data_IF_443196434211
#
_entry.id   IF_443196434211
#
_cell.length_a   1.000
_cell.length_b   1.000
_cell.length_c   1.000
_cell.angle_alpha   90.00
_cell.angle_beta   90.00
_cell.angle_gamma   90.00
#
_symmetry.space_group_name_H-M   'P 1'
#
loop_
_entity.id
_entity.type
_entity.pdbx_description
1 polymer ?
#
# COMPACT_ATOMS: atom_id res chain seq x y z
N UNK A 1 -18.50 10.44 -14.28
CA UNK A 1 -17.11 10.96 -13.84
C UNK A 1 -16.20 9.30 -14.39
N UNK A 2 -14.90 9.66 -14.61
CA UNK A 2 -13.79 8.58 -14.79
C UNK A 2 -13.05 8.72 -13.90
N UNK A 3 -12.90 7.31 -13.27
CA UNK A 3 -11.88 6.92 -11.93
C UNK A 3 -10.60 6.09 -12.53
N UNK A 4 -9.56 6.36 -12.22
CA UNK A 4 -9.09 5.68 -12.34
C UNK A 4 -8.42 5.08 -11.02
N UNK A 5 -8.25 3.92 -10.89
CA UNK A 5 -7.72 3.17 -9.70
C UNK A 5 -6.23 3.06 -9.85
N UNK A 6 -4.85 2.94 -9.11
CA UNK A 6 -3.79 2.90 -9.88
C UNK A 6 -2.94 2.44 -9.03
N UNK A 7 -2.22 1.42 -8.63
CA UNK A 7 -1.70 0.53 -7.71
C UNK A 7 -0.22 -0.36 -8.39
N UNK A 8 0.06 -0.61 -7.75
CA UNK A 8 1.56 -1.53 -8.29
C UNK A 8 1.57 -2.84 -7.52
N UNK A 9 2.35 -3.79 -8.24
CA UNK A 9 2.36 -5.15 -7.42
C UNK A 9 3.52 -5.15 -7.22
N UNK A 10 3.62 -5.29 -5.50
CA UNK A 10 4.68 -5.40 -4.92
C UNK A 10 4.10 -6.14 -3.24
N UNK A 11 3.26 -6.72 -3.71
CA UNK A 11 2.88 -7.70 -2.72
C UNK A 11 1.07 -7.35 -3.27
N UNK A 12 0.11 -7.44 -1.97
CA UNK A 12 -1.37 -8.15 -2.41
C UNK A 12 -1.88 -6.46 -1.31
N UNK A 13 -1.62 -6.12 -0.60
CA UNK A 13 -2.20 -4.96 0.40
C UNK A 13 -2.45 -4.29 -0.63
N UNK A 14 -1.64 -2.90 -1.51
CA UNK A 14 -1.57 -2.12 -2.42
C UNK A 14 -2.84 -2.15 -2.93
N UNK A 15 -3.09 -3.66 -3.84
CA UNK A 15 -4.11 -4.03 -4.66
C UNK A 15 -5.19 -4.20 -3.74
N UNK A 16 -5.29 -4.82 -2.69
CA UNK A 16 -6.43 -5.12 -1.74
C UNK A 16 -7.36 -3.60 -1.63
N UNK A 17 -6.35 -2.45 -1.29
CA UNK A 17 -6.94 -0.97 -0.80
C UNK A 17 -7.39 -0.41 -2.10
N UNK A 18 -7.03 -0.77 -3.16
CA UNK A 18 -7.63 0.11 -4.75
C UNK A 18 -8.69 -1.35 -4.85
N UNK A 19 -8.72 -2.32 -4.84
CA UNK A 19 -9.81 -3.24 -4.42
C UNK A 19 -11.01 -2.99 -3.56
N UNK A 20 -10.57 -2.44 -2.64
CA UNK A 20 -11.50 -2.06 -1.53
C UNK A 20 -12.11 -0.41 -1.88
N UNK A 21 -11.35 0.33 -2.48
CA UNK A 21 -12.04 1.30 -2.81
C UNK A 21 -13.18 1.16 -4.13
N UNK A 22 -12.95 0.54 -4.93
CA UNK A 22 -13.92 0.17 -6.20
C UNK A 22 -14.78 -0.16 -6.20
N UNK A 23 -14.79 -1.64 -5.17
CA UNK A 23 -15.75 -1.56 -4.22
C UNK A 23 -16.93 -1.09 -3.53
N UNK A 24 -16.58 -0.23 -3.08
CA UNK A 24 -17.23 0.70 -2.32
C UNK A 24 -17.88 2.02 -3.06
N UNK A 25 -17.28 2.36 -4.54
CA UNK A 25 -17.83 3.15 -5.49
C UNK A 25 -18.52 2.77 -6.43
N UNK A 26 -18.60 0.78 -6.46
CA UNK A 26 -18.99 0.00 -7.69
C UNK A 26 -20.95 0.38 -7.61
N UNK A 27 -21.35 0.74 -6.11
CA UNK A 27 -22.49 1.28 -6.48
C UNK A 27 -23.04 3.02 -6.81
N UNK A 28 -22.47 3.81 -7.26
CA UNK A 28 -22.71 4.91 -8.14
C UNK A 28 -22.14 4.74 -9.35
N UNK A 29 -23.74 4.88 -10.18
CA UNK A 29 -23.94 5.02 -11.56
C UNK A 29 -23.53 5.67 -12.28
N UNK A 30 -22.84 7.01 -11.63
CA UNK A 30 -22.38 7.39 -12.26
C UNK A 30 -21.00 7.59 -12.58
N UNK A 31 -19.92 6.73 -12.46
CA UNK A 31 -19.00 6.56 -11.74
C UNK A 31 -18.36 5.58 -13.08
N UNK A 32 -17.60 6.19 -13.80
CA UNK A 32 -16.88 4.55 -14.61
C UNK A 32 -15.39 4.65 -13.93
N UNK A 33 -15.09 3.11 -13.15
CA UNK A 33 -14.35 2.70 -12.61
C UNK A 33 -13.60 1.58 -13.27
N UNK A 34 -12.21 2.19 -13.63
CA UNK A 34 -10.95 1.35 -14.83
C UNK A 34 -10.19 1.42 -13.07
N UNK A 35 -9.90 -0.20 -12.89
CA UNK A 35 -8.80 -0.45 -12.11
C UNK A 35 -7.49 -1.15 -12.72
N UNK A 36 -6.12 -0.54 -12.39
CA UNK A 36 -4.91 -0.94 -13.14
C UNK A 36 -3.83 -0.99 -12.31
N UNK A 37 -2.43 -2.67 -12.93
CA UNK A 37 -1.37 -2.18 -12.11
C UNK A 37 -0.79 -1.30 -12.94
N UNK A 38 -0.03 -0.54 -12.59
CA UNK A 38 0.68 0.11 -12.93
C UNK A 38 2.55 -0.15 -14.00
N UNK A 39 2.57 -1.52 -12.81
CA UNK A 39 3.56 -2.15 -13.41
C UNK A 39 3.59 -3.10 -14.89
N UNK A 40 2.11 -3.19 -14.77
CA UNK A 40 1.91 -3.56 -16.35
C UNK A 40 2.09 -2.86 -17.96
N UNK A 41 2.02 -1.50 -17.56
CA UNK A 41 2.30 -0.34 -18.45
C UNK A 41 4.02 -0.12 -18.35
N UNK A 42 4.31 -1.30 -17.78
CA UNK A 42 6.13 -1.31 -17.75
C UNK A 42 6.93 -2.04 -18.33
N UNK A 43 8.25 -2.05 -18.98
CA UNK A 43 8.82 -2.93 -19.59
C UNK A 43 9.30 -4.42 -18.74
N UNK A 44 9.28 -5.20 -19.36
CA UNK A 44 8.66 -6.76 -18.51
C UNK A 44 9.85 -7.36 -17.63
N UNK A 45 11.03 -6.77 -17.71
CA UNK A 45 12.27 -6.84 -16.77
C UNK A 45 11.91 -5.81 -15.46
N UNK A 46 11.30 -5.24 -15.55
CA UNK A 46 10.92 -3.94 -14.59
C UNK A 46 9.93 -4.51 -13.73
N UNK A 47 8.59 -5.24 -14.63
CA UNK A 47 7.60 -5.63 -14.06
C UNK A 47 8.21 -7.15 -12.84
N UNK A 48 8.54 -7.67 -14.09
CA UNK A 48 9.16 -8.93 -13.25
C UNK A 48 10.36 -8.71 -11.87
N UNK A 49 11.24 -7.68 -11.87
CA UNK A 49 12.72 -7.89 -10.73
C UNK A 49 11.32 -6.61 -10.04
N UNK A 50 10.40 -5.60 -9.75
CA UNK A 50 10.28 -4.62 -8.84
C UNK A 50 9.49 -5.85 -7.50
N UNK A 51 8.50 -6.83 -7.57
CA UNK A 51 8.23 -7.51 -6.27
C UNK A 51 9.46 -8.08 -6.17
N UNK A 52 10.04 -8.62 -6.73
CA UNK A 52 11.05 -9.73 -6.09
C UNK A 52 12.32 -8.90 -5.51
N UNK A 53 12.66 -7.70 -5.93
CA UNK A 53 13.55 -6.59 -4.72
C UNK A 53 13.19 -6.14 -4.03
N UNK A 54 11.68 -5.73 -3.74
CA UNK A 54 11.22 -5.44 -2.79
C UNK A 54 11.40 -6.48 -1.53
N UNK A 55 10.60 -7.92 -2.14
CA UNK A 55 10.69 -8.81 -1.30
C UNK A 55 11.91 -9.69 -0.79
N UNK A 56 13.12 -9.54 -1.73
CA UNK A 56 14.30 -9.62 -1.00
C UNK A 56 14.86 -8.42 0.00
N UNK A 57 14.32 -7.23 -0.21
CA UNK A 57 14.95 -6.33 0.62
C UNK A 57 14.18 -6.56 2.15
N UNK A 58 12.80 -6.88 2.04
CA UNK A 58 11.72 -7.00 3.32
C UNK A 58 12.28 -8.65 4.07
N UNK A 59 12.97 -9.33 3.24
CA UNK A 59 13.09 -10.41 3.88
C UNK A 59 14.60 -10.82 4.22
N UNK A 60 15.57 -10.27 3.69
CA UNK A 60 17.07 -10.60 3.45
C UNK A 60 17.76 -9.38 4.61
N UNK A 61 17.31 -8.64 4.74
CA UNK A 61 17.95 -7.43 4.71
C UNK A 61 16.70 -6.02 5.36
N UNK A 62 16.23 -6.69 6.53
CA UNK A 62 15.38 -5.65 7.08
C UNK A 62 15.97 -4.68 7.75
N UNK A 63 17.27 -4.96 8.61
CA UNK A 63 17.56 -3.38 8.90
C UNK A 63 18.21 -3.01 7.83
N UNK A 64 18.39 -3.44 6.40
CA UNK A 64 18.85 -2.08 5.40
C UNK A 64 17.84 -1.58 5.02
N UNK A 65 16.94 -2.34 5.36
CA UNK A 65 15.21 -1.73 4.94
C UNK A 65 14.97 -0.80 5.45
N UNK A 66 15.10 -0.66 6.67
CA UNK A 66 14.93 0.25 7.65
C UNK A 66 15.89 1.23 7.85
N UNK A 67 16.91 1.27 7.23
CA UNK A 67 17.76 1.87 6.94
C UNK A 67 17.62 2.89 5.97
N UNK A 68 17.35 2.13 4.85
CA UNK A 68 16.88 2.81 3.30
C UNK A 68 16.25 3.69 3.87
N UNK A 69 14.75 3.61 4.45
CA UNK A 69 14.03 4.30 5.04
C UNK A 69 14.51 5.76 5.40
N UNK A 70 15.96 5.54 6.50
CA UNK A 70 16.35 6.23 7.41
C UNK A 70 16.92 7.43 6.60
N UNK A 71 17.89 7.01 5.65
CA UNK A 71 18.82 7.40 4.78
C UNK A 71 18.03 8.20 3.67
N UNK A 72 16.94 7.49 2.52
CA UNK A 72 16.14 8.17 2.25
C UNK A 72 15.36 9.21 2.72
N UNK A 73 15.17 9.35 3.83
CA UNK A 73 14.42 10.17 4.60
C UNK A 73 15.20 11.48 4.81
N UNK A 74 16.61 11.40 5.06
CA UNK A 74 17.03 12.61 5.49
C UNK A 74 17.28 13.14 3.75
N UNK A 75 17.01 14.64 4.25
CA UNK A 75 16.73 15.87 3.31
C UNK A 75 17.35 15.66 2.34
N UNK A 76 18.96 15.69 2.30
CA UNK A 76 19.82 15.88 1.33
C UNK A 76 19.84 14.81 0.34
N UNK A 77 19.91 13.92 1.47
CA UNK A 77 19.94 12.41 0.43
C UNK A 77 18.48 12.19 -0.70
N UNK A 78 17.39 12.76 0.22
CA UNK A 78 16.30 12.65 -0.75
C UNK A 78 16.42 13.68 -2.01
N UNK A 79 16.79 14.89 -1.41
CA UNK A 79 16.89 15.91 -2.75
C UNK A 79 17.72 15.48 -3.75
N UNK A 80 18.33 14.87 -3.17
CA UNK A 80 19.81 14.58 -4.55
C UNK A 80 19.71 13.35 -5.19
N UNK A 81 18.78 12.00 -4.45
CA UNK A 81 18.32 10.95 -5.08
C UNK A 81 17.03 10.92 -5.64
N UNK A 82 16.51 11.79 -5.11
CA UNK A 82 14.93 11.66 -5.61
C UNK A 82 14.62 12.37 -7.82
N UNK A 83 15.66 13.19 -7.75
CA UNK A 83 15.72 13.72 -9.22
C UNK A 83 15.81 12.20 -9.88
N UNK A 84 16.65 11.19 -9.75
CA UNK A 84 17.48 9.70 -10.76
C UNK A 84 16.58 9.48 -10.58
N UNK A 85 15.35 9.22 -9.49
CA UNK A 85 14.56 8.52 -9.35
C UNK A 85 13.50 8.64 -9.73
N UNK A 86 12.60 10.01 -9.85
CA UNK A 86 11.72 10.33 -10.56
C UNK A 86 12.05 9.67 -12.61
N UNK A 87 13.41 10.15 -12.82
CA UNK A 87 13.54 9.93 -14.59
C UNK A 87 13.46 8.38 -14.93
N UNK A 88 14.04 7.75 -13.89
CA UNK A 88 14.33 6.50 -13.75
C UNK A 88 12.54 5.81 -13.61
N UNK A 89 11.72 6.13 -13.07
CA UNK A 89 10.36 5.66 -13.01
C UNK A 89 9.90 5.82 -14.57
N UNK A 90 10.16 7.51 -14.60
CA UNK A 90 9.41 7.99 -16.20
C UNK A 90 10.22 7.08 -17.16
N UNK A 91 11.21 7.00 -17.82
CA UNK A 91 11.44 6.07 -18.19
C UNK A 91 10.76 4.46 -18.81
N UNK A 92 10.42 4.16 -17.68
CA UNK A 92 9.84 2.91 -17.22
C UNK A 92 8.61 2.90 -17.38
N UNK A 93 7.74 3.97 -16.92
CA UNK A 93 6.18 4.02 -17.08
C UNK A 93 5.85 5.20 -18.94
N UNK A 94 6.58 4.82 -19.56
CA UNK A 94 6.08 5.58 -20.97
C UNK A 94 4.83 5.64 -21.52
N UNK A 95 4.86 4.02 -21.06
CA UNK A 95 3.38 3.33 -21.56
C UNK A 95 1.95 3.64 -20.72
N UNK A 96 2.41 3.69 -19.14
CA UNK A 96 1.42 4.28 -18.44
C UNK A 96 1.17 5.54 -18.47
N UNK A 97 2.74 6.76 -18.54
CA UNK A 97 2.02 7.97 -19.43
C UNK A 97 1.27 8.08 -20.24
N UNK A 98 1.14 7.34 -21.44
CA UNK A 98 0.24 7.05 -22.97
C UNK A 98 -1.10 7.21 -22.10
N UNK A 99 -1.15 6.06 -21.41
CA UNK A 99 -2.26 5.39 -21.29
C UNK A 99 -3.26 6.13 -20.50
N UNK A 100 -2.73 7.02 -19.01
CA UNK A 100 -3.46 8.68 -18.35
C UNK A 100 -3.88 9.28 -19.78
N UNK A 101 -3.18 9.62 -20.58
CA UNK A 101 -3.16 10.65 -21.79
C UNK A 101 -4.08 10.12 -22.64
N UNK A 102 -4.46 9.22 -22.64
CA UNK A 102 -5.23 8.69 -23.98
C UNK A 102 -6.63 8.54 -22.71
N UNK A 103 -6.89 7.92 -21.59
CA UNK A 103 -7.97 7.48 -20.86
C UNK A 103 -8.56 8.83 -20.20
N UNK A 104 -7.66 9.84 -20.42
CA UNK A 104 -7.88 11.18 -19.52
C UNK A 104 -9.44 11.26 -18.11
N UNK A 105 -8.65 10.58 -17.27
CA UNK A 105 -9.35 9.96 -16.09
C UNK A 105 -9.81 11.98 -15.30
N UNK A 106 -11.22 12.11 -14.84
CA UNK A 106 -11.43 12.95 -14.14
C UNK A 106 -10.45 12.87 -12.98
N UNK A 107 -10.34 11.90 -12.31
CA UNK A 107 -9.74 11.52 -11.01
C UNK A 107 -8.84 10.58 -10.52
N UNK A 108 -7.73 10.46 -10.81
CA UNK A 108 -6.98 9.16 -9.98
C UNK A 108 -6.23 9.08 -9.04
N UNK A 109 -6.82 7.50 -8.61
CA UNK A 109 -6.78 7.39 -7.02
C UNK A 109 -5.29 6.33 -7.01
N UNK A 110 -4.27 6.64 -6.48
CA UNK A 110 -2.90 5.67 -6.41
C UNK A 110 -2.99 5.12 -4.89
N UNK A 111 -3.13 4.07 -4.85
CA UNK A 111 -2.64 3.03 -3.91
C UNK A 111 -1.23 2.70 -3.41
N UNK A 112 -0.62 2.80 -3.93
CA UNK A 112 1.05 3.07 -4.16
C UNK A 112 1.82 4.51 -4.39
N UNK A 113 3.20 4.24 -4.17
CA UNK A 113 3.46 5.27 -4.53
C UNK A 113 4.29 5.34 -6.01
N UNK A 114 4.66 4.12 -6.89
CA UNK A 114 5.13 4.64 -7.91
C UNK A 114 4.41 4.78 -8.73
N UNK A 115 2.59 4.56 -8.84
CA UNK A 115 1.51 5.31 -10.16
C UNK A 115 1.50 6.47 -9.24
N UNK A 116 1.72 6.94 -8.21
CA UNK A 116 1.16 8.04 -7.43
C UNK A 116 2.57 9.45 -7.98
N UNK A 117 3.51 8.92 -7.99
CA UNK A 117 4.83 9.57 -8.62
C UNK A 117 5.12 9.98 -10.22
N UNK A 118 4.53 9.24 -10.99
CA UNK A 118 4.43 9.18 -12.24
C UNK A 118 3.20 10.35 -12.43
N UNK A 119 2.15 10.45 -12.01
CA UNK A 119 0.73 10.86 -12.06
C UNK A 119 1.14 12.60 -11.50
N UNK A 120 1.88 12.44 -10.23
CA UNK A 120 1.98 14.01 -9.77
C UNK A 120 3.70 14.22 -11.20
N UNK A 121 4.00 13.76 -11.25
CA UNK A 121 4.99 14.23 -12.56
C UNK A 121 3.83 14.84 -13.67
N UNK A 122 3.23 13.80 -14.32
CA UNK A 122 2.18 15.26 -15.12
C UNK A 122 1.10 15.75 -14.93
N UNK A 123 0.72 15.69 -13.76
CA UNK A 123 0.22 16.86 -12.40
C UNK A 123 1.02 18.21 -13.09
N UNK A 124 2.46 18.21 -12.64
CA UNK A 124 2.78 19.64 -12.37
C UNK A 124 3.52 19.80 -14.23
N UNK A 125 3.54 18.81 -15.12
CA UNK A 125 3.92 19.79 -16.42
C UNK A 125 3.01 20.20 -16.92
N UNK A 126 1.53 19.94 -16.10
CA UNK A 126 -0.04 20.53 -17.11
C UNK A 126 -0.19 19.23 -17.98
N UNK A 127 0.16 18.10 -17.86
CA UNK A 127 -0.13 17.11 -19.02
C UNK A 127 -1.42 16.28 -18.15
N UNK A 128 -1.65 16.68 -17.41
CA UNK A 128 -2.83 16.14 -16.55
C UNK A 128 -3.66 16.78 -15.91
N UNK A 129 -4.65 17.15 -15.88
CA UNK A 129 -5.51 18.49 -15.48
C UNK A 129 -6.73 17.66 -14.13
N UNK A 130 -6.79 16.43 -14.11
CA UNK A 130 -7.41 16.02 -13.34
C UNK A 130 -7.40 16.26 -11.76
N UNK A 131 -7.76 15.39 -10.89
CA UNK A 131 -7.37 15.19 -9.61
C UNK A 131 -6.47 13.88 -9.37
N UNK A 132 -5.98 13.74 -8.54
CA UNK A 132 -4.88 12.69 -8.03
C UNK A 132 -4.68 13.11 -6.48
N UNK A 133 -5.28 11.66 -5.97
CA UNK A 133 -5.47 11.31 -4.52
C UNK A 133 -4.73 10.19 -3.89
N UNK A 134 -3.63 10.58 -3.33
CA UNK A 134 -2.68 8.99 -2.96
C UNK A 134 -2.87 8.95 -1.68
N UNK A 135 -3.32 7.62 -1.91
CA UNK A 135 -3.96 6.36 -0.90
C UNK A 135 -2.28 5.96 -0.12
N UNK A 136 -2.42 6.56 1.31
CA UNK A 136 -0.88 5.99 2.47
C UNK A 136 -1.52 5.03 2.49
N UNK A 137 -1.22 3.47 2.51
CA UNK A 137 -1.07 2.19 2.79
C UNK A 137 -0.19 2.03 3.86
N UNK A 138 0.60 3.11 4.35
CA UNK A 138 1.23 2.81 5.23
C UNK A 138 0.91 2.72 6.57
N UNK A 139 1.50 3.04 7.97
CA UNK A 139 1.09 3.50 8.65
C UNK A 139 2.06 4.64 9.50
N UNK A 140 3.69 4.17 8.84
CA UNK A 140 4.23 5.49 8.53
C UNK A 140 4.72 6.01 7.16
N UNK A 141 4.67 7.39 6.99
CA UNK A 141 4.88 7.98 5.75
C UNK A 141 6.16 8.30 5.42
N UNK A 142 6.90 7.32 4.31
CA UNK A 142 8.18 8.00 4.10
C UNK A 142 8.76 8.40 3.27
N UNK A 143 9.37 9.00 2.24
CA UNK A 143 9.81 9.98 1.33
C UNK A 143 9.00 9.26 -0.25
N UNK A 144 9.36 8.20 -0.41
CA UNK A 144 8.51 7.83 -1.61
C UNK A 144 7.09 8.39 -1.76
N UNK A 145 6.47 8.64 -0.65
CA UNK A 145 4.90 8.63 -0.85
C UNK A 145 4.83 10.62 -1.49
N UNK A 146 6.05 10.94 -1.38
CA UNK A 146 5.87 12.44 -1.51
C UNK A 146 5.67 12.86 -3.16
N UNK A 147 4.37 12.36 -4.07
CA UNK A 147 3.61 12.62 -5.07
C UNK A 147 2.83 14.50 -4.97
N UNK A 148 3.93 15.30 -4.65
CA UNK A 148 3.83 16.67 -4.29
C UNK A 148 2.37 17.47 -4.95
N UNK A 149 2.33 16.92 -6.07
CA UNK A 149 1.14 17.56 -6.92
C UNK A 149 -0.32 16.93 -6.53
N UNK A 150 -0.49 15.85 -6.07
CA UNK A 150 -1.60 15.22 -5.42
C UNK A 150 -2.15 16.38 -4.86
N UNK A 151 -3.86 16.46 -5.26
CA UNK A 151 -4.99 17.35 -4.43
C UNK A 151 -4.56 16.55 -3.30
N UNK A 152 -5.75 15.56 -2.97
CA UNK A 152 -4.90 14.97 -1.31
C UNK A 152 -4.32 13.76 -0.76
N UNK A 153 -4.27 14.19 -0.05
CA UNK A 153 -3.46 12.35 0.84
C UNK A 153 -4.58 11.72 1.62
N UNK A 154 -4.31 10.47 1.61
CA UNK A 154 -4.79 9.80 2.49
C UNK A 154 -4.78 8.70 3.51
N UNK A 155 -4.23 9.18 4.84
CA UNK A 155 -3.48 8.87 5.82
C UNK A 155 -4.08 7.70 6.20
N UNK A 156 -3.90 6.85 7.32
CA UNK A 156 -4.11 5.25 7.69
C UNK A 156 -4.78 5.85 9.16
N UNK A 157 -3.91 6.85 9.61
CA UNK A 157 -3.85 7.63 11.36
C UNK A 157 -3.42 8.58 11.19
N UNK A 158 -3.52 9.44 12.57
CA UNK A 158 -2.92 10.74 12.83
C UNK A 158 -1.34 11.11 12.67
N UNK A 159 -0.59 9.87 12.81
CA UNK A 159 0.89 9.70 12.59
C UNK A 159 1.38 9.86 11.00
N UNK A 160 0.51 9.47 10.39
CA UNK A 160 0.79 9.22 8.78
C UNK A 160 0.68 10.74 8.64
N UNK A 161 -0.39 11.59 8.99
CA UNK A 161 -0.77 13.04 8.94
C UNK A 161 0.71 13.90 9.27
N UNK A 162 1.29 13.84 10.47
CA UNK A 162 2.46 14.40 11.11
C UNK A 162 3.57 13.85 10.29
N UNK A 163 3.66 12.91 9.36
CA UNK A 163 5.05 12.80 8.73
C UNK A 163 4.70 13.37 7.34
N UNK A 164 3.23 13.04 6.59
CA UNK A 164 3.20 13.98 5.28
C UNK A 164 3.15 15.24 5.41
N UNK A 165 3.04 16.38 6.57
CA UNK A 165 3.06 17.14 6.86
C UNK A 165 4.80 18.20 7.42
N UNK A 166 5.29 16.86 8.06
CA UNK A 166 6.57 17.35 7.99
C UNK A 166 7.16 16.92 6.95
N UNK A 167 7.08 16.68 5.66
CA UNK A 167 7.93 16.87 4.68
C UNK A 167 7.19 17.71 3.63
N UNK A 168 6.38 18.98 3.94
CA UNK A 168 5.84 19.65 3.34
C UNK A 168 4.80 19.86 2.57
N UNK A 169 3.79 18.57 2.98
CA UNK A 169 2.43 18.79 2.32
C UNK A 169 1.39 19.49 3.45
N UNK A 170 0.77 20.43 2.29
CA UNK A 170 -0.32 21.11 3.26
C UNK A 170 -0.73 20.53 4.13
N UNK A 171 -1.34 20.72 5.20
CA UNK A 171 -2.08 20.01 6.35
C UNK A 171 -3.75 20.17 5.52
N UNK A 172 -3.80 20.70 5.09
CA UNK A 172 -5.37 20.94 4.13
C UNK A 172 -5.51 19.75 3.49
N UNK A 173 -4.42 19.38 2.81
CA UNK A 173 -4.27 18.48 1.79
C UNK A 173 -4.85 16.85 2.38
N UNK A 174 -4.28 17.00 3.44
CA UNK A 174 -4.39 15.24 4.08
C UNK A 174 -5.28 15.22 5.03
N UNK A 175 -5.77 13.97 5.10
CA UNK A 175 -7.24 13.55 5.73
C UNK A 175 -7.09 11.72 5.92
N UNK A 176 -7.29 12.10 7.61
CA UNK A 176 -7.34 10.61 8.04
C UNK A 176 -8.41 9.98 8.51
N UNK A 177 -8.71 8.68 7.12
CA UNK A 177 -9.89 8.35 6.94
C UNK A 177 -9.57 6.70 7.31
N UNK A 178 -8.13 5.95 7.55
CA UNK A 178 -7.84 4.85 7.86
C UNK A 178 -7.42 4.46 6.09
N UNK A 179 -6.89 3.24 6.20
CA UNK A 179 -6.15 1.92 4.81
C UNK A 179 -8.00 1.87 4.50
N UNK A 180 -7.80 1.46 3.21
CA UNK A 180 -9.29 1.08 2.66
C UNK A 180 -9.21 -0.25 2.43
N UNK A 181 -10.45 -1.53 3.55
CA UNK A 181 -10.48 -2.01 3.51
C UNK A 181 -11.77 -3.03 2.96
N UNK A 182 -11.87 -4.00 2.41
CA UNK A 182 -13.15 -4.87 1.51
C UNK A 182 -14.21 -4.34 3.07
N UNK A 183 -15.65 -3.88 2.23
CA UNK A 183 -16.90 -3.57 3.29
C UNK A 183 -16.64 -4.79 4.32
N UNK A 184 -16.50 -5.94 4.00
CA UNK A 184 -16.75 -7.26 4.47
C UNK A 184 -17.02 -7.59 5.99
N UNK A 185 -15.42 -6.95 6.17
CA UNK A 185 -14.21 -6.44 7.41
C UNK A 185 -14.56 -5.74 8.28
N UNK A 186 -15.66 -4.91 8.24
CA UNK A 186 -16.48 -4.10 9.03
C UNK A 186 -17.71 -4.49 9.84
N UNK A 187 -17.97 -5.86 9.24
CA UNK A 187 -19.15 -6.37 9.77
C UNK A 187 -18.74 -7.25 11.16
N UNK A 188 -19.01 -7.01 12.48
CA UNK A 188 -18.57 -8.22 13.85
C UNK A 188 -19.70 -9.31 13.37
N UNK A 189 -18.86 -10.53 13.94
CA UNK A 189 -19.85 -11.54 13.47
C UNK A 189 -20.05 -12.42 14.78
N UNK A 190 -20.28 -13.34 15.22
CA UNK A 190 -20.84 -14.18 16.41
C UNK A 190 -19.56 -15.25 16.30
N UNK A 191 -18.53 -14.61 17.61
CA UNK A 191 -17.44 -15.71 17.50
C UNK A 191 -18.11 -17.30 17.73
N UNK A 192 -19.24 -17.60 19.01
CA UNK A 192 -19.14 -19.46 18.86
C UNK A 192 -19.66 -19.43 18.02
N UNK A 193 -20.48 -18.95 17.12
CA UNK A 193 -20.87 -19.65 15.59
C UNK A 193 -19.53 -20.01 14.59
N UNK A 194 -18.93 -18.50 14.71
CA UNK A 194 -17.37 -18.97 13.79
C UNK A 194 -16.54 -20.43 14.31
N UNK A 195 -16.45 -20.06 15.39
CA UNK A 195 -15.56 -21.34 16.27
C UNK A 195 -16.55 -22.39 15.93
N UNK A 196 -17.41 -22.67 15.97
CA UNK A 196 -17.99 -23.68 15.43
C UNK A 196 -18.04 -24.26 14.08
N UNK A 197 -18.04 -23.34 12.98
CA UNK A 197 -18.23 -23.01 11.79
C UNK A 197 -16.82 -23.78 10.99
N UNK A 198 -15.79 -23.43 11.91
CA UNK A 198 -14.47 -23.33 11.50
C UNK A 198 -13.81 -24.71 12.18
N UNK A 199 -14.62 -25.67 13.11
CA UNK A 199 -13.88 -26.72 13.94
C UNK A 199 -13.21 -26.48 14.90
N UNK A 200 -12.43 -25.16 15.17
CA UNK A 200 -11.78 -24.78 16.15
C UNK A 200 -12.55 -25.30 17.58
N UNK A 201 -11.49 -25.06 18.57
CA UNK A 201 -11.84 -25.26 20.18
C UNK A 201 -12.28 -23.79 20.47
N UNK A 202 -13.66 -24.58 21.34
CA UNK A 202 -14.13 -23.20 22.01
C UNK A 202 -13.09 -23.10 23.65
N UNK A 203 -12.19 -23.05 23.28
CA UNK A 203 -10.79 -22.55 24.36
C UNK A 203 -11.20 -21.38 24.85
N UNK A 204 -10.41 -20.70 25.62
CA UNK A 204 -10.09 -19.58 26.30
C UNK A 204 -9.37 -18.24 25.14
N UNK A 205 -9.05 -19.00 24.26
CA UNK A 205 -8.03 -17.95 23.14
C UNK A 205 -7.70 -18.79 21.87
N UNK A 206 -7.65 -18.53 20.85
CA UNK A 206 -7.67 -18.72 19.58
C UNK A 206 -6.61 -17.85 18.89
N UNK A 207 -5.85 -17.90 18.20
CA UNK A 207 -4.25 -17.62 17.78
C UNK A 207 -4.41 -17.66 16.61
N UNK A 208 -4.43 -16.51 15.67
CA UNK A 208 -4.47 -16.39 13.87
C UNK A 208 -2.92 -16.06 13.66
N UNK A 209 -2.47 -16.65 12.87
CA UNK A 209 -0.62 -16.40 12.65
C UNK A 209 -1.38 -16.36 11.12
N UNK A 210 -0.79 -15.35 10.32
CA UNK A 210 -0.55 -15.06 8.81
C UNK A 210 0.89 -14.20 8.69
N UNK A 211 0.97 -14.64 7.64
CA UNK A 211 2.18 -14.29 6.78
C UNK A 211 1.81 -13.40 5.60
N UNK A 212 0.62 -12.47 5.67
CA UNK A 212 -0.12 -11.46 4.36
C UNK A 212 0.02 -12.97 3.23
N UNK A 213 -0.41 -12.17 1.89
CA UNK A 213 -0.64 -12.53 0.87
C UNK A 213 0.57 -13.39 0.43
N UNK A 214 1.70 -13.42 0.65
CA UNK A 214 2.91 -14.46 0.23
C UNK A 214 3.44 -15.32 1.65
N UNK A 215 2.74 -15.08 2.71
CA UNK A 215 3.36 -16.03 3.58
C UNK A 215 4.50 -15.53 3.78
N UNK A 216 5.22 -14.32 4.07
CA UNK A 216 6.54 -14.09 4.49
C UNK A 216 6.50 -14.04 5.94
N UNK A 217 8.07 -14.29 6.68
CA UNK A 217 8.02 -14.15 7.91
C UNK A 217 8.36 -15.41 8.70
N UNK A 218 8.86 -16.04 9.90
CA UNK A 218 9.21 -17.21 10.12
C UNK A 218 7.97 -17.50 10.80
N UNK A 219 7.09 -18.18 10.08
CA UNK A 219 5.67 -18.66 10.66
C UNK A 219 5.90 -19.62 11.35
N UNK A 220 6.55 -20.60 10.65
CA UNK A 220 6.73 -22.35 11.77
C UNK A 220 7.79 -22.03 12.95
N UNK A 221 8.58 -20.80 12.49
CA UNK A 221 9.57 -20.71 14.09
C UNK A 221 8.55 -19.87 15.03
N UNK A 222 7.39 -19.38 14.50
CA UNK A 222 6.68 -18.61 16.02
C UNK A 222 6.12 -19.65 16.07
N UNK A 223 4.98 -21.25 15.17
CA UNK A 223 4.34 -21.53 15.70
C UNK A 223 4.97 -22.77 16.57
N UNK A 224 6.34 -22.87 16.38
CA UNK A 224 7.17 -23.75 17.27
C UNK A 224 7.28 -22.98 18.69
N UNK A 225 8.02 -22.06 18.24
CA UNK A 225 7.61 -21.32 19.94
C UNK A 225 6.36 -20.90 20.84
N UNK A 226 5.01 -21.08 20.10
CA UNK A 226 3.88 -21.16 20.43
C UNK A 226 3.96 -22.58 21.27
N UNK A 227 3.88 -23.45 20.60
CA UNK A 227 3.90 -25.16 20.94
C UNK A 227 4.46 -25.53 22.49
N UNK A 228 5.87 -25.16 22.30
CA UNK A 228 7.25 -24.89 23.27
C UNK A 228 6.73 -24.41 24.45
N UNK A 229 5.94 -23.42 24.61
CA UNK A 229 5.07 -22.43 25.69
C UNK A 229 3.76 -23.23 26.37
N UNK A 230 2.98 -23.84 25.23
CA UNK A 230 1.91 -24.30 26.03
C UNK A 230 2.05 -25.40 27.02
N UNK A 231 3.25 -25.97 26.14
CA UNK A 231 3.93 -27.95 26.70
C UNK A 231 4.43 -27.47 27.97
N UNK A 232 5.25 -26.19 28.41
CA UNK A 232 5.82 -25.36 29.44
C UNK A 232 4.54 -25.00 30.43
N UNK A 233 3.73 -24.90 30.07
CA UNK A 233 2.58 -24.13 31.05
C UNK A 233 1.52 -25.68 31.17
N UNK A 234 1.50 -26.21 30.44
CA UNK A 234 0.80 -27.26 31.22
C UNK A 234 1.74 -28.49 31.90
N UNK A 235 2.82 -28.51 32.07
CA UNK A 235 3.62 -29.17 33.06
C UNK A 235 3.73 -28.34 34.22
N UNK A 236 3.44 -27.01 33.92
CA UNK A 236 3.51 -26.23 35.87
C UNK A 236 2.22 -26.25 36.34
N UNK A 237 1.18 -26.67 35.41
CA UNK A 237 -0.05 -26.76 36.38
C UNK A 237 -0.84 -28.11 36.53
N UNK A 238 -0.14 -28.64 36.23
CA UNK A 238 0.06 -30.33 36.82
C UNK A 238 0.94 -30.81 38.14
#
# INVERSE_FOLDING_TARGET
MKILLAHAYAGIGHKKAAEAIRDALAGFEEVELTTVDALDYTNAFFKFSYPRVYLFLINRVPLAWGFLYYLLDLKVVDAFLSPARRCFHRLNAKRFIRFILEERPDVVVCTHFFPAEIVSGLKRKGLFKGRLITVVTDFLAHSFWMARASDYFIGAIERTRQDLVRRGIKEERVKVLGIPCEPKFGVSQDRRQLIKKLGLDDGPFNLLIMGGGFGTGPVKKIVHAIYDIEARTREKLQ
#
